data_IF_848672766732
#
_entry.id   IF_848672766732
#
_cell.length_a   1.000
_cell.length_b   1.000
_cell.length_c   1.000
_cell.angle_alpha   90.00
_cell.angle_beta   90.00
_cell.angle_gamma   90.00
#
_symmetry.space_group_name_H-M   'P 1'
#
loop_
_entity.id
_entity.type
_entity.pdbx_description
1 polymer ?
#
# COMPACT_ATOMS: atom_id res chain seq x y z
N UNK A 1 -17.04 18.11 -19.41
CA UNK A 1 -17.12 17.31 -19.47
C UNK A 1 -15.58 16.51 -20.14
N UNK A 2 -14.61 15.63 -19.95
CA UNK A 2 -13.87 15.24 -20.24
C UNK A 2 -13.72 13.92 -20.78
N UNK A 3 -13.44 13.24 -21.94
CA UNK A 3 -13.59 11.98 -22.28
C UNK A 3 -12.16 11.46 -21.97
N UNK A 4 -12.44 10.10 -21.39
CA UNK A 4 -10.50 9.51 -20.87
C UNK A 4 -10.39 9.22 -22.21
N UNK A 5 -8.58 9.22 -22.69
CA UNK A 5 -8.12 9.17 -23.99
C UNK A 5 -6.74 9.14 -23.54
N UNK A 6 -6.86 8.67 -22.18
CA UNK A 6 -5.36 8.56 -21.39
C UNK A 6 -4.63 6.87 -22.07
N UNK A 7 -3.38 6.59 -22.86
CA UNK A 7 -2.59 5.31 -22.77
C UNK A 7 -1.97 4.57 -21.39
N UNK A 8 -2.64 3.49 -21.23
CA UNK A 8 -1.83 2.51 -20.28
C UNK A 8 -0.72 2.46 -20.33
N UNK A 9 0.01 2.72 -21.55
CA UNK A 9 1.32 2.42 -22.07
C UNK A 9 2.24 3.60 -22.11
N UNK A 10 3.45 3.49 -21.42
CA UNK A 10 4.09 4.59 -20.98
C UNK A 10 5.23 4.98 -21.78
N UNK A 11 5.62 3.71 -22.40
CA UNK A 11 6.89 3.45 -23.31
C UNK A 11 6.59 1.68 -24.46
N UNK A 12 6.64 1.99 -25.26
CA UNK A 12 7.02 0.65 -26.61
C UNK A 12 8.86 0.75 -26.97
N UNK A 13 9.13 -0.50 -26.42
CA UNK A 13 10.71 -1.05 -27.17
C UNK A 13 10.58 -2.21 -27.60
N UNK A 14 10.26 -2.20 -28.75
CA UNK A 14 10.00 -3.18 -29.29
C UNK A 14 8.55 -3.84 -29.10
N UNK A 15 9.14 -5.26 -28.84
CA UNK A 15 8.05 -5.60 -28.22
C UNK A 15 7.29 -5.85 -26.89
N UNK A 16 8.94 -4.90 -25.96
CA UNK A 16 8.59 -5.04 -25.02
C UNK A 16 7.78 -3.29 -24.49
N UNK A 17 6.41 -3.23 -23.71
CA UNK A 17 5.49 -3.01 -23.31
C UNK A 17 5.72 -2.55 -21.87
N UNK A 18 6.22 -1.03 -22.00
CA UNK A 18 6.23 -0.70 -20.35
C UNK A 18 5.23 0.06 -20.26
N UNK A 19 4.52 -0.16 -18.78
CA UNK A 19 2.99 0.44 -18.53
C UNK A 19 3.41 1.32 -17.28
N UNK A 20 2.32 2.16 -17.09
CA UNK A 20 2.35 2.87 -15.55
C UNK A 20 2.03 2.10 -14.78
N UNK A 21 1.21 1.25 -14.60
CA UNK A 21 1.22 0.20 -13.79
C UNK A 21 2.78 -0.50 -13.05
N UNK A 22 3.06 -0.79 -14.07
CA UNK A 22 4.68 -1.64 -13.90
C UNK A 22 5.73 -0.57 -13.12
N UNK A 23 6.03 0.84 -13.70
CA UNK A 23 6.14 1.91 -13.57
C UNK A 23 6.36 2.25 -11.36
N UNK A 24 4.87 2.12 -11.32
CA UNK A 24 4.08 2.72 -9.87
C UNK A 24 5.25 1.34 -9.26
N UNK A 25 5.17 -0.19 -9.02
CA UNK A 25 5.57 -0.76 -8.51
C UNK A 25 7.22 -0.50 -8.25
N UNK A 26 8.19 -0.06 -9.03
CA UNK A 26 9.41 0.41 -9.18
C UNK A 26 9.47 1.59 -8.39
N UNK A 27 8.56 2.47 -8.86
CA UNK A 27 8.86 3.80 -7.85
C UNK A 27 8.28 3.61 -6.66
N UNK A 28 7.56 2.34 -6.10
CA UNK A 28 7.11 1.96 -4.62
C UNK A 28 8.29 1.52 -4.13
N UNK A 29 8.55 0.89 -4.78
CA UNK A 29 10.30 0.32 -4.21
C UNK A 29 11.30 1.29 -3.31
N UNK A 30 11.33 1.93 -4.30
CA UNK A 30 12.24 3.07 -4.91
C UNK A 30 11.95 4.11 -3.67
N UNK A 31 10.89 4.51 -3.52
CA UNK A 31 10.26 4.89 -2.33
C UNK A 31 10.52 4.56 -0.87
N UNK A 32 10.60 3.40 -1.02
CA UNK A 32 11.15 2.65 0.14
C UNK A 32 12.44 2.45 0.89
N UNK A 33 13.30 2.58 -0.38
CA UNK A 33 14.84 2.62 -0.19
C UNK A 33 14.82 4.19 0.47
N UNK A 34 14.43 4.79 0.07
CA UNK A 34 14.78 6.59 -0.16
C UNK A 34 14.32 7.05 0.93
N UNK A 35 13.29 6.17 1.26
CA UNK A 35 12.82 6.69 2.76
C UNK A 35 13.62 5.88 4.37
N UNK A 36 13.68 4.45 3.92
CA UNK A 36 15.00 3.83 5.11
C UNK A 36 15.97 4.38 4.76
N UNK A 37 16.73 4.94 4.13
CA UNK A 37 18.17 5.64 3.98
C UNK A 37 17.96 6.65 4.66
N UNK A 38 16.71 7.66 4.06
CA UNK A 38 16.24 8.74 5.26
C UNK A 38 16.67 9.01 6.64
N UNK A 39 15.45 7.81 6.66
CA UNK A 39 15.50 7.91 7.96
C UNK A 39 16.58 7.16 9.37
N UNK A 40 17.71 6.26 8.38
CA UNK A 40 18.78 6.16 8.47
C UNK A 40 19.96 6.88 8.85
N UNK A 41 20.07 7.80 7.99
CA UNK A 41 20.38 9.12 8.04
C UNK A 41 20.58 10.25 8.61
N UNK A 42 19.26 9.95 9.59
CA UNK A 42 18.54 10.57 10.54
C UNK A 42 18.19 10.19 12.09
N UNK A 43 19.28 8.95 11.74
CA UNK A 43 19.32 8.20 13.12
C UNK A 43 18.16 7.41 13.59
N UNK A 44 17.42 7.74 12.89
CA UNK A 44 16.03 7.25 13.21
C UNK A 44 15.84 5.71 12.49
N UNK A 45 16.85 5.02 12.10
CA UNK A 45 16.76 3.97 11.46
C UNK A 45 18.06 3.34 11.32
N UNK A 46 18.20 2.21 12.73
CA UNK A 46 19.45 1.91 12.84
C UNK A 46 19.62 0.44 11.76
N UNK A 47 19.88 0.84 10.69
CA UNK A 47 19.95 -0.52 9.63
C UNK A 47 21.03 0.37 8.42
N UNK A 48 21.88 -0.24 8.22
CA UNK A 48 23.14 0.32 7.32
C UNK A 48 22.81 0.53 5.62
N UNK A 49 23.25 0.70 5.12
CA UNK A 49 22.45 1.27 3.70
C UNK A 49 22.50 -0.64 2.96
N UNK A 50 23.68 -0.98 2.48
CA UNK A 50 23.58 -2.62 2.44
C UNK A 50 22.06 -3.41 3.13
N UNK A 51 22.22 -3.04 4.14
CA UNK A 51 21.06 -4.16 4.99
C UNK A 51 19.42 -3.63 4.13
N UNK A 52 19.30 -1.92 3.96
CA UNK A 52 18.34 -1.37 3.55
C UNK A 52 17.69 -2.53 2.47
N UNK A 53 18.74 -2.33 1.25
CA UNK A 53 18.75 -2.67 0.09
C UNK A 53 18.62 -4.28 -0.13
N UNK A 54 19.35 -5.07 1.22
CA UNK A 54 18.63 -6.55 0.94
C UNK A 54 16.99 -6.57 1.64
N UNK A 55 16.77 -5.85 2.43
CA UNK A 55 15.88 -6.12 3.16
C UNK A 55 14.61 -5.53 2.04
N UNK A 56 14.93 -4.90 1.51
CA UNK A 56 13.95 -4.15 0.11
C UNK A 56 13.89 -5.30 -1.22
N UNK A 57 15.13 -6.04 -1.24
CA UNK A 57 15.13 -6.70 -2.18
C UNK A 57 14.12 -8.31 -1.99
N UNK A 58 14.50 -8.42 -0.20
CA UNK A 58 13.63 -9.99 -0.02
C UNK A 58 11.90 -9.19 -0.24
N UNK A 59 11.42 -8.25 0.69
CA UNK A 59 10.13 -7.77 0.03
C UNK A 59 10.19 -8.51 -1.25
N UNK A 60 10.21 -7.81 -2.22
CA UNK A 60 10.62 -7.79 -3.97
C UNK A 60 10.57 -9.27 -4.12
N UNK A 61 11.13 -10.17 -3.81
CA UNK A 61 11.05 -11.38 -3.88
C UNK A 61 9.74 -12.27 -3.34
N UNK A 62 9.70 -11.91 -2.29
CA UNK A 62 8.40 -11.94 -1.17
C UNK A 62 6.89 -11.74 -2.10
N UNK A 63 7.19 -10.51 -2.58
CA UNK A 63 5.89 -10.48 -3.73
C UNK A 63 5.47 -11.28 -4.63
N UNK A 64 6.89 -11.31 -5.49
CA UNK A 64 6.63 -11.97 -6.65
C UNK A 64 6.23 -13.52 -6.61
N UNK A 65 6.80 -14.28 -5.79
CA UNK A 65 6.85 -15.13 -5.07
C UNK A 65 5.35 -15.94 -4.71
N UNK A 66 4.93 -14.87 -3.99
CA UNK A 66 4.02 -14.81 -3.43
C UNK A 66 2.70 -14.50 -4.24
N UNK A 67 2.78 -13.45 -5.16
CA UNK A 67 1.54 -13.23 -5.83
C UNK A 67 1.51 -14.68 -6.81
N UNK A 68 2.95 -15.01 -7.30
CA UNK A 68 2.53 -16.50 -8.38
C UNK A 68 1.91 -17.62 -7.86
N UNK A 69 2.20 -17.61 -6.60
CA UNK A 69 2.01 -18.94 -5.84
C UNK A 69 0.56 -18.97 -5.33
N UNK A 70 -0.19 -18.04 -4.97
CA UNK A 70 -1.52 -17.77 -4.99
C UNK A 70 -2.12 -18.46 -6.04
N UNK A 71 -1.60 -18.24 -6.89
CA UNK A 71 -2.32 -18.25 -8.68
C UNK A 71 -2.70 -19.59 -8.73
N UNK A 72 -2.30 -20.50 -8.12
CA UNK A 72 -2.32 -21.95 -7.63
C UNK A 72 -3.98 -22.13 -7.10
N UNK A 73 -4.49 -21.49 -6.47
CA UNK A 73 -5.83 -21.53 -5.57
C UNK A 73 -6.52 -20.58 -6.94
N UNK A 74 -6.50 -20.22 -7.45
CA UNK A 74 -7.21 -19.12 -8.86
C UNK A 74 -7.26 -20.10 -9.72
N UNK A 75 -6.33 -20.80 -10.09
CA UNK A 75 -6.25 -21.19 -11.66
C UNK A 75 -5.73 -22.81 -11.04
N UNK A 76 -6.00 -23.66 -10.56
CA UNK A 76 -5.41 -24.36 -9.81
C UNK A 76 -4.94 -25.18 -11.68
N UNK A 77 -5.65 -25.29 -12.71
CA UNK A 77 -5.54 -26.58 -14.01
C UNK A 77 -4.55 -25.67 -14.63
N UNK A 78 -3.80 -24.17 -14.33
CA UNK A 78 -3.22 -23.26 -15.59
C UNK A 78 -2.03 -24.12 -14.44
N UNK A 79 -1.52 -23.76 -13.41
CA UNK A 79 -0.45 -23.68 -12.52
C UNK A 79 0.08 -25.28 -11.63
N UNK A 80 -1.01 -25.95 -11.30
CA UNK A 80 -0.36 -27.41 -11.03
C UNK A 80 0.22 -28.14 -12.30
N UNK A 81 -1.11 -28.18 -13.54
CA UNK A 81 -0.47 -29.16 -14.52
C UNK A 81 0.88 -28.50 -15.56
N UNK A 82 0.72 -27.47 -15.31
CA UNK A 82 2.21 -26.24 -15.87
C UNK A 82 3.13 -25.43 -15.33
N UNK A 83 3.71 -26.43 -14.19
CA UNK A 83 4.61 -25.54 -13.03
C UNK A 83 4.98 -24.36 -13.72
N UNK A 84 5.83 -24.71 -15.20
CA UNK A 84 6.53 -23.88 -15.69
C UNK A 84 5.60 -22.25 -15.83
N UNK A 85 4.29 -21.85 -15.82
CA UNK A 85 3.54 -20.83 -15.85
C UNK A 85 3.44 -20.12 -14.65
N UNK A 86 4.21 -20.82 -13.48
CA UNK A 86 4.77 -20.19 -12.11
C UNK A 86 5.97 -19.04 -12.47
N UNK A 87 7.32 -19.46 -13.41
CA UNK A 87 7.69 -18.91 -13.67
C UNK A 87 7.95 -17.87 -14.58
N UNK A 88 6.91 -17.65 -15.84
CA UNK A 88 6.65 -16.72 -16.54
C UNK A 88 5.66 -15.63 -16.38
N UNK A 89 6.39 -14.83 -15.38
CA UNK A 89 6.03 -13.15 -14.69
C UNK A 89 5.84 -12.41 -16.22
N UNK A 90 6.32 -12.69 -17.04
CA UNK A 90 6.02 -11.47 -17.91
C UNK A 90 4.45 -11.67 -19.08
N UNK A 91 4.26 -13.34 -18.88
CA UNK A 91 2.53 -13.50 -18.69
C UNK A 91 1.79 -12.96 -18.19
N UNK A 92 2.01 -11.97 -17.55
CA UNK A 92 0.53 -12.04 -16.13
C UNK A 92 0.02 -12.91 -15.14
N UNK A 93 -0.95 -13.20 -14.69
CA UNK A 93 -1.54 -13.80 -13.81
C UNK A 93 -0.74 -13.24 -12.44
N UNK A 94 -0.76 -12.22 -11.36
CA UNK A 94 -0.19 -12.02 -10.71
C UNK A 94 -1.60 -11.35 -9.34
N UNK A 95 -1.83 -12.00 -8.38
CA UNK A 95 -2.64 -11.89 -7.31
C UNK A 95 -1.85 -10.97 -6.17
N UNK A 96 -2.82 -9.58 -6.32
CA UNK A 96 -2.50 -8.91 -4.99
C UNK A 96 -2.25 -9.36 -3.89
N UNK A 97 -3.40 -10.16 -3.39
CA UNK A 97 -3.48 -11.04 -2.00
C UNK A 97 -2.36 -11.73 -2.01
N UNK A 98 -1.75 -12.93 -2.58
CA UNK A 98 -0.85 -13.48 -2.62
C UNK A 98 0.67 -12.99 -3.12
N UNK A 99 0.67 -11.43 -3.06
CA UNK A 99 1.50 -10.80 -3.41
C UNK A 99 1.49 -9.93 -1.84
N UNK A 100 0.55 -9.16 -1.11
CA UNK A 100 0.86 -9.06 0.02
C UNK A 100 1.08 -9.82 1.08
N UNK A 101 0.82 -11.06 1.07
CA UNK A 101 1.16 -12.30 2.16
C UNK A 101 2.47 -12.49 1.83
N UNK A 102 3.07 -12.48 0.81
CA UNK A 102 4.35 -12.69 0.23
C UNK A 102 5.31 -11.42 1.08
N UNK A 103 5.26 -10.34 0.48
CA UNK A 103 5.66 -9.50 1.19
C UNK A 103 5.49 -9.20 3.05
N UNK A 104 4.43 -9.72 3.74
CA UNK A 104 4.40 -9.98 5.19
C UNK A 104 5.04 -11.27 5.52
N UNK A 105 5.36 -11.98 4.66
CA UNK A 105 6.21 -13.08 5.05
C UNK A 105 7.54 -12.68 4.84
N UNK A 106 7.70 -12.29 4.05
CA UNK A 106 9.45 -11.82 3.84
C UNK A 106 9.92 -11.09 4.82
N UNK A 107 9.07 -9.63 4.89
CA UNK A 107 9.37 -8.78 6.28
C UNK A 107 9.56 -9.18 7.57
N UNK A 108 8.32 -9.76 7.88
CA UNK A 108 8.65 -10.91 9.37
C UNK A 108 9.88 -12.28 9.64
N UNK A 109 9.92 -12.74 8.56
CA UNK A 109 11.49 -13.93 8.45
C UNK A 109 12.30 -12.73 8.33
N UNK A 110 12.83 -11.79 7.35
CA UNK A 110 13.95 -10.79 7.70
C UNK A 110 14.08 -10.48 9.28
N UNK A 111 13.48 -9.97 9.84
CA UNK A 111 12.91 -9.39 11.01
C UNK A 111 13.46 -10.41 11.86
N UNK A 112 13.14 -11.61 11.75
CA UNK A 112 13.14 -12.60 13.02
C UNK A 112 14.97 -12.63 12.76
N UNK A 113 15.59 -12.69 11.26
CA UNK A 113 16.53 -13.37 11.15
C UNK A 113 17.55 -12.17 11.75
N UNK A 114 17.24 -11.05 11.18
CA UNK A 114 18.24 -9.66 11.82
C UNK A 114 17.62 -9.42 13.37
N UNK A 115 16.76 -9.93 14.04
CA UNK A 115 16.19 -9.82 15.26
C UNK A 115 15.52 -8.43 15.55
N UNK A 116 15.09 -7.79 14.20
CA UNK A 116 14.59 -6.36 14.35
C UNK A 116 13.23 -6.89 14.78
N UNK A 117 12.65 -5.44 15.60
CA UNK A 117 11.20 -5.43 15.93
C UNK A 117 10.30 -5.59 14.44
N UNK A 118 9.73 -6.28 13.90
CA UNK A 118 8.62 -6.27 13.03
C UNK A 118 7.65 -4.89 13.10
N UNK A 119 6.98 -4.86 14.25
CA UNK A 119 6.24 -3.69 14.55
C UNK A 119 6.57 -2.49 13.81
N UNK A 120 8.23 -2.28 14.22
CA UNK A 120 8.78 -0.98 13.88
C UNK A 120 8.68 -0.74 12.48
N UNK A 121 9.42 -1.70 12.28
CA UNK A 121 9.64 -1.60 10.64
C UNK A 121 8.19 -1.40 10.12
N UNK A 122 7.12 -2.50 9.87
CA UNK A 122 5.95 -2.27 9.49
C UNK A 122 5.56 -0.47 9.82
N UNK A 123 5.76 -0.20 10.95
CA UNK A 123 5.17 1.89 11.28
C UNK A 123 6.23 2.60 10.17
N UNK A 124 7.57 1.79 9.73
CA UNK A 124 8.54 2.49 8.74
C UNK A 124 7.95 2.30 7.28
N UNK A 125 7.66 1.25 6.87
CA UNK A 125 6.88 0.76 5.59
C UNK A 125 5.56 1.32 5.51
N UNK A 126 4.53 2.01 6.22
CA UNK A 126 3.45 1.88 6.50
C UNK A 126 3.64 3.51 5.51
N UNK A 127 4.44 4.27 5.46
CA UNK A 127 4.32 5.78 4.50
C UNK A 127 4.71 5.28 3.28
N UNK A 128 5.80 4.32 3.15
CA UNK A 128 6.37 4.26 1.28
C UNK A 128 4.84 3.48 1.03
N UNK A 129 4.73 2.53 1.51
CA UNK A 129 3.54 2.03 1.09
C UNK A 129 2.46 2.88 1.25
N UNK A 130 1.96 3.29 1.40
CA UNK A 130 1.24 4.48 1.21
C UNK A 130 1.31 5.46 0.19
N UNK A 131 1.95 5.81 -0.10
CA UNK A 131 2.51 6.56 -1.28
C UNK A 131 2.45 5.70 -2.74
N UNK A 132 2.92 4.49 -2.38
CA UNK A 132 2.30 3.65 -4.14
C UNK A 132 1.52 3.39 -3.85
N UNK A 133 0.47 3.27 -3.09
CA UNK A 133 -0.74 2.97 -3.42
C UNK A 133 -1.54 3.53 -3.85
N UNK A 134 -1.53 5.21 -3.58
CA UNK A 134 -2.05 6.19 -4.19
C UNK A 134 -1.37 6.53 -5.39
N UNK A 135 -0.17 6.33 -6.02
CA UNK A 135 0.24 6.34 -7.51
C UNK A 135 -0.59 5.13 -8.20
N UNK A 136 -0.56 3.97 -7.18
CA UNK A 136 -1.23 2.80 -8.07
C UNK A 136 -2.80 3.09 -8.28
N UNK A 137 -3.67 4.32 -7.87
CA UNK A 137 -4.90 5.01 -7.96
C UNK A 137 -4.67 6.01 -9.09
N UNK A 138 -3.52 6.34 -9.37
CA UNK A 138 -3.75 7.11 -10.44
C UNK A 138 -3.19 6.26 -11.24
N UNK A 139 -2.48 5.29 -11.72
CA UNK A 139 -2.33 4.92 -12.63
C UNK A 139 -3.71 3.50 -12.93
N UNK A 140 -4.40 3.56 -12.44
CA UNK A 140 -5.62 3.13 -12.52
C UNK A 140 -6.39 3.49 -13.39
N UNK A 141 -6.32 5.30 -13.08
CA UNK A 141 -7.28 6.28 -13.53
C UNK A 141 -6.30 6.33 -14.92
N UNK A 142 -5.55 6.17 -15.01
CA UNK A 142 -4.64 6.03 -16.23
C UNK A 142 -5.25 4.92 -17.73
N UNK A 143 -5.62 3.56 -16.57
CA UNK A 143 -5.66 2.45 -17.67
C UNK A 143 -7.16 2.62 -17.66
N UNK A 144 -7.90 3.94 -17.44
CA UNK A 144 -9.16 3.71 -17.08
C UNK A 144 -9.99 2.54 -16.82
N UNK A 145 -9.60 2.47 -15.42
CA UNK A 145 -10.60 0.96 -14.88
C UNK A 145 -10.55 1.38 -13.61
N UNK A 146 -11.74 0.89 -12.77
CA UNK A 146 -11.79 1.08 -11.41
C UNK A 146 -13.06 1.97 -11.51
N UNK A 147 -13.83 2.33 -12.38
CA UNK A 147 -14.65 3.37 -12.50
C UNK A 147 -15.73 3.37 -11.37
N UNK A 148 -16.01 4.85 -11.20
CA UNK A 148 -17.09 5.47 -10.74
C UNK A 148 -18.54 5.34 -11.35
N UNK A 149 -19.56 5.41 -10.42
CA UNK A 149 -20.65 5.39 -10.70
C UNK A 149 -21.39 6.47 -11.32
N UNK A 150 -22.10 6.43 -12.30
CA UNK A 150 -23.03 7.42 -13.38
C UNK A 150 -23.28 8.58 -12.82
N UNK A 151 -22.52 10.04 -12.98
CA UNK A 151 -22.56 11.03 -12.35
C UNK A 151 -22.56 12.18 -13.46
N UNK A 152 -23.47 13.44 -13.12
CA UNK A 152 -23.50 14.37 -14.27
C UNK A 152 -22.74 15.55 -13.68
N UNK A 153 -21.96 15.53 -12.75
CA UNK A 153 -21.16 16.77 -12.01
C UNK A 153 -20.08 17.17 -12.81
N UNK A 154 -19.84 18.87 -12.62
CA UNK A 154 -18.96 19.42 -13.20
C UNK A 154 -17.28 18.60 -13.67
N UNK A 155 -17.00 17.63 -12.73
CA UNK A 155 -15.53 17.34 -13.38
C UNK A 155 -16.19 15.21 -13.32
N UNK A 156 -17.39 15.19 -13.83
CA UNK A 156 -17.19 13.61 -14.32
C UNK A 156 -16.69 13.47 -15.66
N UNK A 157 -16.17 12.04 -15.53
CA UNK A 157 -15.45 11.41 -17.13
C UNK A 157 -16.11 10.61 -17.59
N UNK A 158 -16.03 10.82 -18.88
CA UNK A 158 -16.87 9.84 -19.56
C UNK A 158 -15.44 8.55 -19.84
N UNK A 159 -15.59 7.22 -19.62
CA UNK A 159 -15.19 6.14 -19.88
C UNK A 159 -15.66 5.28 -21.11
N UNK A 160 -14.62 5.18 -22.09
CA UNK A 160 -15.16 4.55 -23.56
C UNK A 160 -15.69 3.62 -23.50
N UNK A 161 -14.52 2.78 -23.09
CA UNK A 161 -14.92 1.16 -22.13
C UNK A 161 -16.33 1.00 -21.81
N UNK A 162 -16.74 2.07 -20.95
CA UNK A 162 -17.83 1.60 -19.92
C UNK A 162 -19.04 2.63 -20.46
N UNK A 163 -18.97 2.62 -21.73
CA UNK A 163 -20.17 3.36 -22.34
C UNK A 163 -20.02 5.15 -22.25
N UNK A 164 -21.03 5.78 -22.81
CA UNK A 164 -21.16 7.09 -23.28
C UNK A 164 -21.22 7.97 -21.97
N UNK A 165 -21.97 6.66 -20.94
CA UNK A 165 -22.07 7.66 -19.52
C UNK A 165 -20.97 8.31 -18.69
N UNK A 166 -21.37 9.48 -18.16
CA UNK A 166 -20.29 10.62 -16.99
C UNK A 166 -19.95 9.62 -16.13
N UNK A 167 -19.09 9.63 -15.85
CA UNK A 167 -18.83 9.05 -14.16
C UNK A 167 -17.66 9.36 -12.88
N UNK A 168 -18.42 9.01 -12.05
CA UNK A 168 -17.22 10.02 -10.73
C UNK A 168 -16.14 9.23 -11.41
N UNK A 169 -14.65 10.23 -11.08
CA UNK A 169 -13.44 9.29 -11.38
C UNK A 169 -13.19 9.10 -10.10
N UNK A 170 -13.31 7.69 -9.56
CA UNK A 170 -13.71 7.54 -7.98
C UNK A 170 -12.36 6.95 -7.90
N UNK A 171 -11.28 6.71 -8.93
CA UNK A 171 -9.82 6.49 -8.65
C UNK A 171 -8.92 7.60 -8.08
N UNK A 172 -9.27 8.86 -8.93
CA UNK A 172 -8.64 9.76 -7.70
C UNK A 172 -8.95 10.53 -6.83
N UNK A 173 -10.25 10.43 -6.57
CA UNK A 173 -10.96 10.12 -5.24
C UNK A 173 -9.65 9.55 -3.75
N UNK A 174 -9.55 8.35 -4.55
CA UNK A 174 -9.19 7.14 -3.83
C UNK A 174 -7.18 7.87 -4.10
N UNK A 175 -7.19 8.03 -4.89
CA UNK A 175 -5.61 8.64 -5.01
C UNK A 175 -5.71 9.52 -4.01
N UNK A 176 -6.28 10.48 -4.03
CA UNK A 176 -5.90 12.15 -3.09
C UNK A 176 -6.39 11.25 -1.77
N UNK A 177 -7.48 11.05 -1.47
CA UNK A 177 -7.20 10.50 0.08
C UNK A 177 -5.95 9.87 0.89
N UNK A 178 -5.57 9.35 0.12
CA UNK A 178 -4.13 8.41 0.10
C UNK A 178 -3.11 9.32 0.34
N UNK A 179 -2.81 10.33 -0.71
CA UNK A 179 -1.79 11.45 -0.58
C UNK A 179 -2.00 11.92 1.27
N UNK A 180 -3.34 12.33 1.25
CA UNK A 180 -3.85 13.32 2.81
C UNK A 180 -3.39 12.40 3.43
N UNK A 181 -3.63 10.79 4.07
CA UNK A 181 -3.21 10.00 5.00
C UNK A 181 -1.21 9.93 4.31
N UNK A 182 -0.94 9.53 3.38
CA UNK A 182 0.52 9.64 3.35
C UNK A 182 0.94 11.19 3.89
N UNK A 183 1.08 12.19 3.88
CA UNK A 183 1.14 13.35 4.83
C UNK A 183 1.03 13.15 6.20
N UNK A 184 -0.13 12.61 6.73
CA UNK A 184 -0.01 12.04 8.33
C UNK A 184 0.31 11.47 8.65
N UNK A 185 0.78 10.28 8.19
CA UNK A 185 1.77 9.22 8.49
C UNK A 185 3.05 9.78 8.66
N UNK A 186 3.52 10.38 7.64
CA UNK A 186 5.05 11.33 7.55
C UNK A 186 4.67 12.27 8.72
N UNK A 187 4.06 12.81 9.17
CA UNK A 187 3.61 13.78 10.15
C UNK A 187 3.92 13.24 11.40
N UNK A 188 3.32 11.84 11.52
CA UNK A 188 3.40 10.80 12.92
C UNK A 188 5.00 10.82 13.04
N UNK A 189 5.50 9.90 11.54
CA UNK A 189 7.00 10.35 11.77
C UNK A 189 8.13 10.50 12.36
N UNK A 190 7.84 12.10 11.86
CA UNK A 190 8.67 13.47 12.67
C UNK A 190 7.35 13.98 13.74
N UNK A 191 6.69 13.15 14.17
CA UNK A 191 6.11 13.85 15.46
C UNK A 191 6.99 14.02 16.61
N UNK A 192 7.50 15.32 17.31
CA UNK A 192 8.04 16.05 18.09
C UNK A 192 9.68 15.64 17.98
N UNK A 193 10.09 16.08 17.45
CA UNK A 193 11.74 15.66 17.76
C UNK A 193 12.21 14.61 18.64
N UNK A 194 12.60 13.91 18.83
CA UNK A 194 13.54 12.85 19.54
C UNK A 194 14.64 13.06 20.45
N UNK A 195 14.34 13.41 21.77
CA UNK A 195 15.17 13.08 22.74
C UNK A 195 16.30 12.27 22.86
N UNK A 196 17.69 12.73 22.32
CA UNK A 196 18.55 11.38 21.74
C UNK A 196 18.90 10.86 23.91
N UNK A 197 18.14 9.74 24.41
CA UNK A 197 18.49 9.24 25.65
C UNK A 197 18.28 8.11 25.93
N UNK A 198 17.73 7.00 25.38
CA UNK A 198 17.52 5.67 25.66
C UNK A 198 17.72 4.65 24.32
N UNK A 199 18.68 4.53 24.25
CA UNK A 199 19.29 3.31 23.72
C UNK A 199 19.47 1.98 24.80
N UNK A 200 18.60 0.69 24.84
CA UNK A 200 18.30 0.14 25.73
C UNK A 200 19.03 -0.93 24.94
N UNK A 201 19.96 -1.26 24.64
CA UNK A 201 20.71 -2.74 24.58
C UNK A 201 19.91 -3.91 23.57
N UNK A 202 19.37 -3.64 23.04
CA UNK A 202 18.85 -4.62 21.55
C UNK A 202 19.10 -4.06 20.63
N UNK A 203 19.56 -4.13 19.40
CA UNK A 203 19.42 -3.54 17.49
C UNK A 203 17.70 -2.73 17.66
N UNK A 204 17.71 -1.51 18.61
CA UNK A 204 16.59 -0.74 18.67
C UNK A 204 16.74 0.01 18.01
N UNK A 205 15.81 0.04 16.57
CA UNK A 205 15.37 0.97 15.79
C UNK A 205 14.53 2.56 16.63
N UNK A 206 15.75 3.37 16.88
CA UNK A 206 15.32 4.82 17.32
C UNK A 206 13.98 4.86 16.52
N UNK A 207 12.97 4.86 17.41
CA UNK A 207 11.67 5.05 17.11
C UNK A 207 10.74 6.67 17.04
N UNK A 208 9.67 6.48 16.26
CA UNK A 208 8.81 7.61 16.37
C UNK A 208 8.73 7.82 18.48
N UNK A 209 7.67 8.87 18.78
CA UNK A 209 7.52 9.24 19.81
C UNK A 209 6.64 7.78 20.40
N UNK A 210 6.07 6.69 19.39
CA UNK A 210 4.53 6.40 19.71
C UNK A 210 5.65 4.66 20.11
N UNK A 211 4.72 3.58 20.73
CA UNK A 211 5.17 2.57 20.99
C UNK A 211 5.09 1.98 19.35
N UNK A 212 5.64 0.57 19.27
CA UNK A 212 5.82 0.38 17.79
C UNK A 212 4.52 -0.10 17.56
N UNK A 213 4.01 -0.39 16.30
CA UNK A 213 3.16 -0.29 15.42
C UNK A 213 2.07 0.38 15.53
N UNK A 214 2.00 1.77 16.01
CA UNK A 214 1.21 3.03 16.45
C UNK A 214 0.70 3.61 14.95
N UNK A 215 2.42 4.16 13.98
CA UNK A 215 1.56 4.53 12.37
C UNK A 215 1.21 3.45 11.49
N UNK A 216 1.48 2.13 11.55
CA UNK A 216 0.85 0.91 11.05
C UNK A 216 -0.39 0.63 11.53
N UNK A 217 -0.94 0.77 12.72
CA UNK A 217 -2.37 0.92 12.74
C UNK A 217 -3.03 2.10 12.44
N UNK A 218 -2.25 3.24 12.39
CA UNK A 218 -3.14 4.88 11.48
C UNK A 218 -3.63 4.28 10.06
N UNK A 219 -2.15 4.03 9.33
CA UNK A 219 -1.87 3.33 7.76
C UNK A 219 -3.22 2.28 8.18
N UNK A 220 -3.58 1.55 8.59
CA UNK A 220 -4.89 0.32 8.72
C UNK A 220 -5.92 1.25 8.87
N UNK A 221 -5.92 1.82 9.81
CA UNK A 221 -7.74 2.38 10.14
C UNK A 221 -7.80 3.83 9.06
N UNK A 222 -7.06 4.65 8.75
CA UNK A 222 -7.36 5.75 7.96
C UNK A 222 -7.34 5.49 6.24
N UNK A 223 -6.37 4.05 5.88
CA UNK A 223 -7.12 3.49 4.59
C UNK A 223 -8.36 3.15 5.04
N UNK A 224 -8.67 1.87 5.88
CA UNK A 224 -9.97 1.11 5.75
C UNK A 224 -11.20 2.32 5.99
N UNK A 225 -11.09 3.25 6.49
CA UNK A 225 -11.62 4.41 7.17
C UNK A 225 -12.68 5.20 5.08
N UNK A 226 -11.46 5.57 5.01
CA UNK A 226 -11.01 6.55 3.08
C UNK A 226 -11.44 5.62 2.36
N UNK A 227 -11.21 4.40 2.14
CA UNK A 227 -11.76 3.04 1.16
C UNK A 227 -13.09 3.17 1.43
N UNK A 228 -13.91 3.10 2.91
CA UNK A 228 -15.43 3.16 2.61
C UNK A 228 -15.96 3.91 2.37
N UNK A 229 -15.49 4.88 2.80
CA UNK A 229 -16.23 6.28 1.70
C UNK A 229 -15.97 6.25 0.38
N UNK A 230 -14.75 6.11 -0.52
CA UNK A 230 -14.99 6.43 -1.77
C UNK A 230 -15.74 5.03 -2.55
N UNK A 231 -15.64 4.00 -1.89
CA UNK A 231 -16.43 3.10 -2.21
C UNK A 231 -18.28 3.02 -2.11
N UNK A 232 -18.14 4.55 -2.01
CA UNK A 232 -19.82 4.61 -2.22
C UNK A 232 -19.61 5.28 -3.78
N UNK A 233 -18.71 5.97 -4.02
CA UNK A 233 -18.73 6.24 -5.38
C UNK A 233 -18.02 5.20 -6.94
N UNK A 234 -17.55 4.61 -5.94
CA UNK A 234 -17.72 2.99 -7.47
C UNK A 234 -18.22 2.18 -7.72
N UNK A 235 -18.77 1.79 -8.79
CA UNK A 235 -19.59 1.10 -9.41
C UNK A 235 -19.31 -0.50 -9.20
N UNK A 236 -18.99 -0.67 -7.87
CA UNK A 236 -19.04 -2.25 -7.23
C UNK A 236 -20.50 -3.07 -7.11
N UNK A 237 -20.46 -4.49 -7.32
CA UNK A 237 -21.28 -5.28 -7.03
C UNK A 237 -21.74 -5.01 -5.41
N UNK A 238 -23.07 -4.76 -4.91
CA UNK A 238 -23.74 -4.73 -3.48
C UNK A 238 -23.92 -6.15 -3.08
N UNK A 239 -23.29 -6.31 -1.55
CA UNK A 239 -23.75 -7.74 -1.20
C UNK A 239 -24.59 -7.03 0.85
N UNK A 240 -25.57 -7.07 0.72
CA UNK A 240 -26.45 -6.49 1.92
C UNK A 240 -26.13 -5.11 2.08
N UNK A 241 -25.93 -4.41 1.15
CA UNK A 241 -26.23 -2.85 0.83
C UNK A 241 -24.83 -2.29 1.25
N UNK A 242 -23.91 -3.02 1.13
CA UNK A 242 -22.37 -2.78 0.68
C UNK A 242 -21.71 -3.16 -0.15
N UNK A 243 -20.74 -2.79 -0.99
CA UNK A 243 -19.85 -3.60 -1.20
C UNK A 243 -18.23 -4.60 -0.72
N UNK A 244 -18.51 -5.41 -1.29
CA UNK A 244 -16.99 -6.67 -0.54
C UNK A 244 -15.51 -5.41 0.00
N UNK A 245 -15.65 -4.47 -0.96
CA UNK A 245 -15.01 -3.32 -0.39
C UNK A 245 -14.83 -2.91 0.90
N UNK A 246 -15.98 -2.41 0.97
CA UNK A 246 -16.51 -1.67 2.14
C UNK A 246 -16.93 -2.71 3.22
N UNK A 247 -17.48 -3.93 3.65
CA UNK A 247 -16.90 -4.92 4.34
C UNK A 247 -16.07 -4.83 4.81
N UNK A 248 -14.85 -5.19 4.29
CA UNK A 248 -13.50 -5.42 4.83
C UNK A 248 -12.74 -4.43 5.48
N UNK A 249 -12.97 -2.98 4.82
CA UNK A 249 -12.91 -1.72 5.20
C UNK A 249 -13.58 -1.40 6.73
N UNK A 250 -14.47 -2.37 6.90
CA UNK A 250 -15.35 -1.69 8.29
C UNK A 250 -14.71 -3.05 9.39
N UNK A 251 -13.98 -3.98 8.99
CA UNK A 251 -13.03 -5.06 9.57
C UNK A 251 -12.10 -4.17 9.68
N UNK A 252 -11.26 -3.77 9.05
CA UNK A 252 -9.83 -3.22 9.28
C UNK A 252 -10.16 -1.92 10.31
N UNK A 253 -11.37 -1.21 9.94
CA UNK A 253 -11.59 0.09 11.22
C UNK A 253 -11.71 -0.21 12.38
N UNK A 254 -12.37 -1.69 12.59
CA UNK A 254 -12.89 -2.05 13.92
C UNK A 254 -12.18 -2.94 14.50
N UNK A 255 -10.51 -3.37 13.74
CA UNK A 255 -9.41 -4.03 14.58
C UNK A 255 -8.84 -2.97 14.64
N UNK A 256 -8.32 -1.75 14.01
CA UNK A 256 -7.62 -0.69 14.30
C UNK A 256 -8.31 -0.02 15.58
N UNK A 257 -9.15 -0.05 15.96
CA UNK A 257 -9.89 1.11 16.83
C UNK A 257 -10.08 0.22 18.20
N UNK A 258 -9.98 -1.44 18.24
CA UNK A 258 -9.86 -2.14 19.43
C UNK A 258 -8.11 -2.25 19.76
N UNK A 259 -7.49 -2.21 18.86
CA UNK A 259 -5.86 -2.16 19.04
C UNK A 259 -5.82 -0.67 19.78
N UNK A 260 -6.22 0.77 19.37
CA UNK A 260 -5.84 1.46 19.81
C UNK A 260 -6.95 1.67 21.00
N UNK A 261 -7.79 1.30 21.39
CA UNK A 261 -8.57 0.78 22.76
C UNK A 261 -7.15 0.24 23.65
N UNK A 262 -6.45 -1.00 23.34
CA UNK A 262 -6.47 -1.63 24.04
C UNK A 262 -4.69 -1.28 24.38
N UNK A 263 -3.66 -1.18 23.24
CA UNK A 263 -2.27 -0.77 23.42
C UNK A 263 -2.46 0.34 23.23
N UNK A 264 -3.10 1.29 22.35
CA UNK A 264 -2.45 2.88 22.00
C UNK A 264 -2.86 3.96 22.42
N UNK A 265 -3.91 3.48 24.00
CA UNK A 265 -4.42 4.85 24.01
C UNK A 265 -3.92 5.73 24.88
N UNK A 266 -2.59 5.72 25.83
CA UNK A 266 -1.21 6.38 26.01
C UNK A 266 -1.09 7.22 25.31
N UNK A 267 -0.54 6.65 23.52
CA UNK A 267 0.18 7.27 22.43
C UNK A 267 -1.48 8.49 21.53
N UNK A 268 -2.39 8.36 22.00
CA UNK A 268 -3.47 9.20 21.50
C UNK A 268 -3.43 10.23 22.42
N UNK A 269 -3.54 10.32 23.68
CA UNK A 269 -3.46 11.10 24.72
C UNK A 269 -2.39 12.03 24.61
N UNK A 270 -1.11 11.58 24.50
CA UNK A 270 0.17 12.34 24.13
C UNK A 270 0.24 13.16 23.04
N UNK A 271 -1.06 12.64 21.79
CA UNK A 271 -1.06 13.54 20.81
C UNK A 271 -2.06 14.84 21.36
N UNK A 272 -3.19 14.63 22.03
CA UNK A 272 -4.25 15.92 22.13
C UNK A 272 -4.00 16.59 22.82
N UNK A 273 -2.83 16.29 24.17
CA UNK A 273 -2.48 16.94 25.21
C UNK A 273 -1.25 18.34 24.99
N UNK A 274 -1.13 18.30 24.05
CA UNK A 274 -0.63 19.51 23.09
C UNK A 274 -0.64 20.30 22.09
#
# INVERSE_FOLDING_TARGET
MWIHNLNPTLLHLGPLEIRWYGLVYVLGFFSAIYWMLHLSKNGKLNLKKEEVWDFVFYLMLGLIIGARLFMIFWQPQTYLFKPWNLIRIWEGGMSFHGGFAGIITAAWWYCKKKKLNFWKLADILSVPAMLALALGRIANFINGELVGRIWNGKWCVVFPDYGEACRHPSTLYAAGKRFVIFGWLVILTFWKEFTPGQVTGVRDLPSTPFRAGFIFWNFVFWEGLGRFIVDFYREDPLFYGFSLGQWFSLVMVAAALLVFWKKYKEDWKKMIQK
#
